data_IF_223906643514
#
_entry.id   IF_223906643514
#
_cell.length_a   1.000
_cell.length_b   1.000
_cell.length_c   1.000
_cell.angle_alpha   90.00
_cell.angle_beta   90.00
_cell.angle_gamma   90.00
#
_symmetry.space_group_name_H-M   'P 1'
#
loop_
_entity.id
_entity.type
_entity.pdbx_description
1 polymer ?
#
# COMPACT_ATOMS: atom_id res chain seq x y z
N UNK A 1 -14.37 -9.04 0.28
CA UNK A 1 -13.88 -9.49 -1.14
C UNK A 1 -14.89 -8.56 -2.32
N UNK A 2 -15.06 -7.58 -2.06
CA UNK A 2 -16.02 -6.60 -2.94
C UNK A 2 -15.53 -6.49 -4.28
N UNK A 3 -14.51 -6.11 -4.95
CA UNK A 3 -14.01 -6.16 -6.30
C UNK A 3 -13.63 -7.57 -6.64
N UNK A 4 -13.10 -8.93 -6.17
CA UNK A 4 -13.19 -10.08 -6.21
C UNK A 4 -14.68 -10.62 -7.36
N UNK A 5 -16.08 -10.26 -6.10
CA UNK A 5 -16.94 -10.71 -6.37
C UNK A 5 -17.85 -9.87 -7.12
N UNK A 6 -17.81 -8.57 -7.51
CA UNK A 6 -18.54 -7.35 -7.98
C UNK A 6 -17.66 -7.00 -9.66
N UNK A 7 -16.98 -6.92 -9.72
CA UNK A 7 -15.75 -6.54 -10.31
C UNK A 7 -15.29 -7.78 -11.19
N UNK A 8 -14.72 -8.51 -10.68
CA UNK A 8 -14.08 -9.58 -11.72
C UNK A 8 -14.91 -10.87 -11.72
N UNK A 9 -15.98 -10.90 -11.16
CA UNK A 9 -16.65 -11.83 -10.86
C UNK A 9 -16.53 -13.42 -10.53
N UNK A 10 -15.57 -13.50 -9.46
CA UNK A 10 -15.10 -14.38 -9.00
C UNK A 10 -16.03 -15.14 -7.46
N UNK A 11 -16.22 -16.13 -8.06
CA UNK A 11 -17.21 -16.91 -7.16
C UNK A 11 -16.58 -16.52 -5.24
N UNK A 12 -18.09 -16.20 -4.62
CA UNK A 12 -17.53 -15.93 -3.66
C UNK A 12 -16.76 -16.51 -2.70
N UNK A 13 -17.12 -18.19 -2.62
CA UNK A 13 -16.23 -19.10 -1.97
C UNK A 13 -14.59 -19.07 -2.47
N UNK A 14 -14.34 -18.68 -3.46
CA UNK A 14 -12.71 -18.99 -4.42
C UNK A 14 -12.13 -17.57 -3.47
N UNK A 15 -12.97 -16.24 -3.65
CA UNK A 15 -12.71 -15.65 -3.08
C UNK A 15 -12.51 -15.03 -1.80
N UNK A 16 -13.54 -16.02 -0.65
CA UNK A 16 -12.91 -16.16 0.54
C UNK A 16 -11.86 -17.18 0.59
N UNK A 17 -11.76 -18.40 -0.35
CA UNK A 17 -10.64 -19.15 0.27
C UNK A 17 -9.07 -18.40 -0.35
N UNK A 18 -9.17 -17.65 -1.25
CA UNK A 18 -7.60 -16.71 -1.91
C UNK A 18 -7.34 -16.08 -0.72
N UNK A 19 -8.25 -15.05 -0.02
CA UNK A 19 -7.84 -14.43 1.47
C UNK A 19 -7.36 -15.32 2.64
N UNK A 20 -8.45 -16.50 3.13
CA UNK A 20 -7.70 -17.31 4.06
C UNK A 20 -6.76 -18.17 3.32
N UNK A 21 -6.04 -18.52 2.18
CA UNK A 21 -4.68 -19.04 1.85
C UNK A 21 -4.08 -17.75 2.07
N UNK A 22 -4.28 -16.26 2.31
CA UNK A 22 -3.03 -15.32 1.93
C UNK A 22 -2.98 -15.30 3.37
N UNK A 23 -4.02 -15.59 4.32
CA UNK A 23 -3.34 -15.08 5.55
C UNK A 23 -2.75 -16.55 6.26
N UNK A 24 -2.67 -17.53 5.70
CA UNK A 24 -1.58 -18.59 5.83
C UNK A 24 -0.36 -18.73 5.62
N UNK A 25 0.45 -17.47 4.35
CA UNK A 25 1.56 -17.61 3.73
C UNK A 25 2.43 -17.16 5.48
N UNK A 26 3.48 -18.25 5.48
CA UNK A 26 4.21 -18.17 6.82
C UNK A 26 4.90 -17.11 7.01
N UNK A 27 5.45 -16.05 6.24
CA UNK A 27 5.92 -14.89 6.20
C UNK A 27 5.29 -13.58 5.88
N UNK A 28 3.93 -13.91 6.33
CA UNK A 28 3.11 -12.47 6.69
C UNK A 28 2.76 -12.14 7.75
N UNK A 29 3.64 -11.04 8.46
CA UNK A 29 3.08 -10.25 9.73
C UNK A 29 2.23 -8.89 9.12
N UNK A 30 1.41 -9.15 10.22
CA UNK A 30 0.46 -8.26 10.61
C UNK A 30 0.93 -6.51 11.60
N UNK A 31 1.21 -5.53 11.18
CA UNK A 31 1.38 -4.66 11.82
C UNK A 31 0.13 -3.79 12.06
N UNK A 32 -0.08 -3.03 13.53
CA UNK A 32 -0.97 -2.38 14.08
C UNK A 32 -0.50 -1.31 13.97
N UNK A 33 -0.99 0.16 13.79
CA UNK A 33 -0.93 1.05 14.53
C UNK A 33 -0.88 1.49 15.81
N UNK A 34 -0.12 2.09 16.65
CA UNK A 34 -0.59 2.78 17.96
C UNK A 34 -0.84 4.38 17.59
N UNK A 35 -1.20 5.25 18.79
CA UNK A 35 -1.81 6.43 19.45
C UNK A 35 -0.50 7.35 18.40
N UNK A 36 1.29 7.35 19.31
CA UNK A 36 2.24 7.39 18.36
C UNK A 36 2.28 7.48 17.32
N UNK A 37 2.31 6.14 16.21
CA UNK A 37 2.17 5.97 15.06
C UNK A 37 1.67 6.95 14.43
N UNK A 38 0.25 7.30 14.74
CA UNK A 38 -0.82 8.55 14.18
C UNK A 38 -0.29 9.47 14.44
N UNK A 39 0.12 10.05 15.68
CA UNK A 39 0.36 11.49 15.50
C UNK A 39 1.81 11.46 14.57
N UNK A 40 2.68 10.58 14.65
CA UNK A 40 4.04 11.03 13.98
C UNK A 40 3.65 10.98 12.73
N UNK A 41 2.72 10.16 11.79
CA UNK A 41 1.92 10.57 10.68
C UNK A 41 1.31 11.65 10.19
N UNK A 42 0.56 12.45 10.91
CA UNK A 42 0.34 13.87 11.09
C UNK A 42 1.16 14.76 11.45
N UNK A 43 2.62 14.69 11.79
CA UNK A 43 3.28 15.82 11.88
C UNK A 43 4.54 15.30 10.25
N UNK A 44 4.19 14.14 10.07
CA UNK A 44 5.27 13.60 8.78
C UNK A 44 4.45 14.22 7.40
N UNK A 45 3.12 14.18 7.54
CA UNK A 45 2.13 14.60 6.06
C UNK A 45 2.40 15.80 6.03
N UNK A 46 2.91 16.93 7.29
CA UNK A 46 2.94 18.44 7.27
C UNK A 46 4.42 18.76 6.68
N UNK A 47 5.01 17.54 7.17
CA UNK A 47 6.67 18.20 7.09
C UNK A 47 6.59 18.00 5.37
N UNK A 48 6.44 16.64 5.12
CA UNK A 48 6.74 16.57 3.57
C UNK A 48 5.62 17.15 2.23
N UNK A 49 4.70 17.62 2.58
CA UNK A 49 3.13 18.11 1.87
C UNK A 49 2.48 16.82 1.26
N UNK A 50 2.31 15.76 2.00
CA UNK A 50 1.68 14.36 1.20
C UNK A 50 0.36 14.33 2.45
N UNK A 51 -0.44 13.56 1.36
CA UNK A 51 -2.18 12.58 2.07
C UNK A 51 -1.75 12.22 3.71
N UNK A 52 -2.49 12.45 4.66
CA UNK A 52 -2.05 11.48 5.65
C UNK A 52 -2.11 9.97 5.68
N UNK A 53 -2.83 9.70 4.96
CA UNK A 53 -3.23 8.40 4.53
C UNK A 53 -2.18 7.46 3.91
N UNK A 54 -0.99 7.89 3.21
CA UNK A 54 0.15 7.78 2.67
C UNK A 54 1.05 7.87 3.88
N UNK A 55 1.14 9.01 4.19
CA UNK A 55 1.97 9.23 5.50
C UNK A 55 2.10 8.03 6.41
N UNK A 56 0.65 7.51 6.87
CA UNK A 56 1.02 6.46 7.67
C UNK A 56 1.28 5.13 6.94
N UNK A 57 1.21 4.65 6.17
CA UNK A 57 1.75 3.86 5.01
C UNK A 57 3.40 3.59 5.22
N UNK A 58 3.83 4.78 5.53
CA UNK A 58 5.31 5.14 5.37
C UNK A 58 6.12 5.01 6.73
N UNK A 59 5.13 5.37 7.83
CA UNK A 59 5.37 5.39 9.11
C UNK A 59 4.98 3.65 9.38
N UNK A 60 4.23 2.65 9.59
CA UNK A 60 4.25 1.72 9.12
C UNK A 60 5.41 1.01 8.81
N UNK A 61 6.03 1.72 7.16
CA UNK A 61 6.80 0.56 6.52
C UNK A 61 8.44 0.76 7.68
N UNK A 62 8.39 1.98 7.76
CA UNK A 62 9.53 2.37 9.29
C UNK A 62 9.39 1.83 10.26
N UNK A 63 8.65 1.37 10.59
CA UNK A 63 7.97 1.00 12.26
C UNK A 63 8.70 -1.11 11.67
N UNK A 64 8.62 -1.14 10.42
CA UNK A 64 8.35 -2.31 10.25
C UNK A 64 10.07 -3.07 9.81
N UNK A 65 10.82 -1.89 9.99
CA UNK A 65 12.21 -1.99 9.36
C UNK A 65 11.88 -2.68 7.76
N UNK A 66 10.66 -2.35 7.29
CA UNK A 66 10.76 -2.61 6.07
C UNK A 66 11.31 -2.04 4.33
N UNK A 67 12.16 -2.90 3.77
CA UNK A 67 13.01 -1.98 2.70
C UNK A 67 12.34 -1.31 1.81
N UNK A 68 10.72 -1.47 1.62
CA UNK A 68 10.09 -0.43 1.12
C UNK A 68 8.95 -0.98 0.90
N UNK A 69 7.73 -0.41 -0.04
CA UNK A 69 6.38 -0.07 0.10
C UNK A 69 5.76 -0.87 -1.48
N UNK A 70 5.09 -2.20 -1.78
CA UNK A 70 4.74 -2.45 -2.65
C UNK A 70 3.33 -1.63 -3.00
N UNK A 71 2.42 -0.84 -4.08
CA UNK A 71 1.38 -0.02 -4.25
C UNK A 71 1.26 0.34 -5.79
N UNK A 72 0.13 0.17 -6.32
CA UNK A 72 -0.29 0.27 -7.59
C UNK A 72 -0.14 2.02 -7.60
N UNK A 73 -0.30 2.55 -6.46
CA UNK A 73 -0.48 4.45 -6.39
C UNK A 73 1.02 4.93 -6.97
N UNK A 74 0.98 5.99 -7.92
CA UNK A 74 2.06 6.71 -8.23
C UNK A 74 2.54 6.96 -7.40
N UNK A 75 1.97 8.23 -6.47
CA UNK A 75 2.06 9.40 -5.32
C UNK A 75 3.07 9.09 -4.63
N UNK A 76 2.95 6.95 -4.49
CA UNK A 76 4.48 7.04 -3.17
C UNK A 76 5.70 7.45 -4.02
N UNK A 77 5.77 7.52 -4.88
CA UNK A 77 7.49 6.83 -5.82
C UNK A 77 8.11 8.26 -5.03
N UNK A 78 7.28 9.40 -5.09
CA UNK A 78 8.21 10.89 -4.14
C UNK A 78 8.13 10.80 -2.40
N UNK A 79 7.43 10.27 -1.64
CA UNK A 79 7.37 9.51 -0.74
C UNK A 79 8.52 8.68 -0.22
N UNK A 80 8.70 7.92 -1.06
CA UNK A 80 9.60 6.99 -0.58
C UNK A 80 10.94 7.28 -1.10
N UNK A 81 11.00 7.76 -2.26
CA UNK A 81 12.34 8.25 -2.26
C UNK A 81 13.02 9.42 -0.81
N UNK A 82 12.10 10.64 -0.58
CA UNK A 82 12.32 11.11 0.58
C UNK A 82 12.84 10.83 1.93
N UNK A 83 12.02 9.13 1.99
CA UNK A 83 11.60 8.63 2.90
C UNK A 83 13.33 7.48 2.94
N UNK A 84 14.37 7.13 1.77
CA UNK A 84 14.44 6.35 1.72
C UNK A 84 14.27 4.68 2.05
N UNK A 85 12.98 4.37 1.31
CA UNK A 85 12.58 3.43 1.21
C UNK A 85 12.27 3.17 -1.03
N UNK A 86 12.47 1.89 -0.79
CA UNK A 86 12.02 1.22 -2.06
C UNK A 86 10.41 1.12 -2.53
N UNK A 87 10.41 1.83 -3.62
CA UNK A 87 8.83 2.20 -3.75
C UNK A 87 9.19 0.52 -5.36
N UNK A 88 8.05 -0.26 -5.17
CA UNK A 88 7.38 -1.02 -6.13
C UNK A 88 6.35 -0.82 -7.17
N UNK A 89 6.09 -0.36 -7.87
CA UNK A 89 4.53 -0.19 -8.55
C UNK A 89 4.64 -1.92 -9.09
N UNK A 90 3.84 -2.96 -8.83
CA UNK A 90 3.81 -3.65 -9.40
C UNK A 90 2.79 -4.15 -11.05
N UNK A 91 2.63 -2.86 -11.22
CA UNK A 91 1.78 -2.80 -12.58
C UNK A 91 2.84 -2.24 -13.84
N UNK A 92 2.96 -2.82 -14.79
CA UNK A 92 3.72 -2.71 -15.93
C UNK A 92 4.05 -1.33 -16.31
N UNK A 93 4.74 -0.50 -16.77
CA UNK A 93 4.99 0.80 -17.33
C UNK A 93 4.14 1.20 -18.34
N UNK A 94 4.15 0.26 -19.41
CA UNK A 94 3.35 0.40 -20.74
C UNK A 94 1.99 0.22 -20.28
N UNK A 95 1.41 -0.09 -18.92
CA UNK A 95 -0.01 -0.47 -18.96
C UNK A 95 -0.14 1.13 -18.28
N UNK A 96 0.68 1.61 -16.85
CA UNK A 96 0.61 2.69 -16.49
C UNK A 96 -0.15 3.30 -17.10
N UNK A 97 1.31 4.07 -18.67
CA UNK A 97 1.52 4.79 -19.30
C UNK A 97 -0.26 5.04 -20.01
N UNK A 98 -1.15 4.14 -19.99
CA UNK A 98 -2.23 4.40 -20.85
C UNK A 98 -3.19 4.76 -19.84
N UNK A 99 -2.82 4.25 -18.79
CA UNK A 99 -4.21 4.90 -17.61
C UNK A 99 -3.99 6.45 -17.26
N UNK A 100 -2.43 6.97 -17.43
CA UNK A 100 -2.32 8.31 -17.05
C UNK A 100 -3.05 9.25 -18.33
N UNK A 101 -3.34 8.74 -19.39
CA UNK A 101 -4.12 9.39 -20.52
C UNK A 101 -5.56 9.48 -20.00
N UNK A 102 -6.37 8.77 -18.88
CA UNK A 102 -7.45 8.86 -18.67
C UNK A 102 -7.57 9.92 -16.89
N UNK A 103 -7.32 11.18 -17.38
CA UNK A 103 -7.66 11.86 -16.24
C UNK A 103 -8.64 12.72 -16.44
#
# INVERSE_FOLDING_TARGET
>A
YWILTSKWKVERSEAEEALRSFLRFPNISFLCMNKKDVEVAFKLSKEIGHDIYDTIYAVLAKKANAEGIITTDCDFEKICEKLRLHYLNPVPKDVLREFHAFK
#
